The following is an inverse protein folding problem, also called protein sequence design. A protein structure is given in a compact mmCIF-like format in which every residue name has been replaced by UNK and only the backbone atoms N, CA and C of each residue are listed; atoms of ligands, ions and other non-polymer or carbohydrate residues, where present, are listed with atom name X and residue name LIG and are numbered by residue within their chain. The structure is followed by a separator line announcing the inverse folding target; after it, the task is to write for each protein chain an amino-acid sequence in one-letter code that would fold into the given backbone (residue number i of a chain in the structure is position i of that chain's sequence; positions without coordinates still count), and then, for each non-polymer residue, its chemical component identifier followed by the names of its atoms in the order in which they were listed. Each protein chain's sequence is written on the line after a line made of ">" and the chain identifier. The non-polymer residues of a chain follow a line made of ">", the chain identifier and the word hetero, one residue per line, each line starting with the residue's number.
data_IF_128695742171
#
_entry.id   IF_128695742171
#
_cell.length_a   1.000
_cell.length_b   1.000
_cell.length_c   1.000
_cell.angle_alpha   90.00
_cell.angle_beta   90.00
_cell.angle_gamma   90.00
#
_symmetry.space_group_name_H-M   'P 1'
#
loop_
_entity.id
_entity.type
_entity.pdbx_description
1 polymer ?
#
# COMPACT_ATOMS: atom_id res chain seq x y z
N UNK A 1 -13.88 -14.77 -17.27
CA UNK A 1 -12.54 -13.44 -17.00
C UNK A 1 -11.51 -13.72 -17.95
N UNK A 2 -10.91 -12.71 -18.29
CA UNK A 2 -9.94 -12.76 -19.19
C UNK A 2 -8.59 -13.17 -18.41
N UNK A 3 -7.81 -13.86 -19.03
CA UNK A 3 -6.57 -14.65 -18.06
C UNK A 3 -5.70 -13.29 -18.09
N UNK A 4 -5.11 -13.72 -17.00
CA UNK A 4 -3.96 -12.65 -15.93
C UNK A 4 -2.71 -12.46 -17.04
N UNK A 5 -2.58 -11.35 -17.23
CA UNK A 5 -1.14 -10.82 -17.87
C UNK A 5 -0.04 -10.89 -17.21
N UNK A 6 -0.28 -10.63 -15.84
CA UNK A 6 0.72 -10.24 -14.66
C UNK A 6 0.21 -10.88 -13.37
N UNK A 7 1.17 -11.73 -12.82
CA UNK A 7 0.56 -12.80 -11.82
C UNK A 7 1.80 -12.14 -10.68
N UNK A 8 0.97 -11.55 -9.28
CA UNK A 8 1.86 -11.09 -7.84
C UNK A 8 1.37 -12.57 -7.06
N UNK A 9 2.41 -12.61 -7.07
CA UNK A 9 2.60 -14.23 -6.15
C UNK A 9 2.98 -13.48 -4.53
N UNK A 10 2.43 -13.89 -3.32
CA UNK A 10 3.28 -14.08 -1.88
C UNK A 10 4.01 -15.35 -2.19
N UNK A 11 5.26 -15.09 -1.54
CA UNK A 11 6.04 -16.24 -0.84
C UNK A 11 6.43 -16.99 0.16
N UNK A 12 6.19 -18.12 0.31
CA UNK A 12 6.32 -18.64 1.00
C UNK A 12 7.78 -19.62 1.67
N UNK A 13 8.01 -20.40 2.04
CA UNK A 13 9.40 -21.08 3.12
C UNK A 13 9.28 -22.32 2.46
N UNK A 14 8.12 -22.90 1.76
CA UNK A 14 7.87 -24.13 1.64
C UNK A 14 8.56 -24.77 0.61
N UNK A 15 9.35 -24.22 -0.40
CA UNK A 15 10.44 -24.23 -1.58
C UNK A 15 11.78 -25.21 -0.58
N UNK A 16 12.29 -24.62 0.32
CA UNK A 16 13.37 -24.86 1.14
C UNK A 16 12.90 -25.79 2.20
N UNK A 17 11.74 -25.31 3.37
CA UNK A 17 11.12 -25.85 4.13
C UNK A 17 10.20 -26.22 3.98
N UNK A 18 9.85 -27.91 4.16
CA UNK A 18 10.72 -29.21 4.43
C UNK A 18 11.31 -29.43 3.05
N UNK A 19 10.75 -28.83 1.50
CA UNK A 19 11.19 -29.43 0.37
C UNK A 19 12.67 -29.91 0.04
N UNK A 20 13.47 -28.85 -0.13
CA UNK A 20 14.57 -29.06 -0.47
C UNK A 20 15.78 -29.35 0.95
N UNK A 21 15.48 -29.12 2.15
CA UNK A 21 16.15 -29.17 3.23
C UNK A 21 15.68 -30.98 3.74
N UNK A 22 14.86 -30.87 3.53
CA UNK A 22 14.80 -32.88 3.31
C UNK A 22 15.39 -33.60 2.17
N UNK A 23 16.16 -33.05 1.21
CA UNK A 23 16.43 -34.00 0.11
C UNK A 23 18.14 -34.74 1.36
N UNK A 24 18.49 -35.57 0.17
CA UNK A 24 19.50 -36.17 0.93
C UNK A 24 20.62 -36.28 -0.63
N UNK A 25 22.01 -36.24 -0.07
CA UNK A 25 23.00 -35.85 -1.34
C UNK A 25 23.50 -37.78 -1.49
N UNK A 26 22.72 -38.58 -1.18
CA UNK A 26 23.11 -39.75 -1.61
C UNK A 26 21.54 -40.57 -2.00
N UNK A 27 20.75 -39.23 -1.94
CA UNK A 27 19.61 -40.53 -3.07
C UNK A 27 19.42 -40.63 -4.03
N UNK A 28 19.15 -41.94 -4.31
CA UNK A 28 19.37 -42.57 -5.59
C UNK A 28 18.94 -42.02 -6.95
N UNK A 29 17.46 -40.85 -6.91
CA UNK A 29 17.25 -40.03 -7.96
C UNK A 29 18.48 -39.13 -8.12
N UNK A 30 19.15 -39.20 -9.48
CA UNK A 30 20.13 -38.21 -10.36
C UNK A 30 19.96 -36.86 -9.55
N UNK A 31 18.44 -36.31 -9.94
CA UNK A 31 17.67 -35.12 -10.04
C UNK A 31 17.34 -34.51 -8.31
N UNK A 32 16.90 -35.47 -7.57
CA UNK A 32 17.19 -35.35 -6.24
C UNK A 32 18.42 -34.97 -5.68
N UNK A 33 19.76 -35.60 -5.87
CA UNK A 33 20.89 -35.57 -5.22
C UNK A 33 21.57 -34.26 -6.10
N UNK A 34 21.47 -33.77 -7.16
CA UNK A 34 21.88 -32.63 -7.46
C UNK A 34 21.00 -31.29 -6.84
N UNK A 35 19.79 -31.82 -6.51
CA UNK A 35 18.88 -30.50 -5.65
C UNK A 35 19.63 -30.36 -4.14
N UNK A 36 20.19 -31.65 -3.65
CA UNK A 36 20.71 -32.01 -2.31
C UNK A 36 21.68 -30.99 -2.22
N UNK A 37 22.78 -31.31 -2.89
CA UNK A 37 24.45 -30.63 -3.37
C UNK A 37 23.93 -29.25 -3.54
N UNK A 38 23.20 -28.84 -4.66
CA UNK A 38 23.30 -27.34 -4.91
C UNK A 38 22.53 -26.80 -3.94
N UNK A 39 21.81 -27.05 -3.20
CA UNK A 39 21.34 -26.43 -2.01
C UNK A 39 22.16 -26.22 -0.71
N UNK A 40 22.88 -27.09 -0.21
CA UNK A 40 23.89 -26.88 0.69
C UNK A 40 25.13 -26.44 -0.13
N UNK A 41 25.37 -26.09 -1.14
CA UNK A 41 26.19 -25.15 -2.06
C UNK A 41 25.95 -24.15 -1.64
N UNK A 42 24.62 -23.67 -1.91
CA UNK A 42 23.84 -22.34 -2.13
C UNK A 42 23.78 -22.10 -3.48
N UNK A 43 23.67 -22.58 -4.35
CA UNK A 43 23.65 -22.24 -5.66
C UNK A 43 22.36 -22.37 -6.29
N UNK A 44 21.98 -21.11 -6.18
CA UNK A 44 20.40 -20.92 -6.40
C UNK A 44 19.92 -20.92 -7.98
N UNK A 45 20.91 -20.40 -8.65
CA UNK A 45 21.10 -20.97 -10.25
C UNK A 45 21.22 -22.55 -10.51
N UNK A 46 21.70 -23.16 -10.01
CA UNK A 46 21.36 -24.59 -9.92
C UNK A 46 20.75 -25.23 -9.83
N UNK A 47 19.34 -24.95 -8.24
CA UNK A 47 18.58 -25.57 -8.02
C UNK A 47 17.73 -25.17 -8.99
N UNK A 48 17.44 -23.48 -9.33
CA UNK A 48 16.66 -23.50 -10.64
C UNK A 48 16.92 -24.54 -11.46
N UNK A 49 17.85 -24.65 -12.02
CA UNK A 49 18.22 -25.50 -13.35
C UNK A 49 17.92 -26.73 -13.07
N UNK A 50 18.09 -27.82 -11.48
CA UNK A 50 17.85 -28.68 -11.35
C UNK A 50 16.01 -28.92 -11.72
N UNK A 51 15.47 -27.91 -10.87
CA UNK A 51 14.00 -28.12 -10.57
C UNK A 51 13.06 -27.81 -12.09
N UNK A 52 13.72 -27.34 -12.93
CA UNK A 52 13.47 -26.89 -13.94
C UNK A 52 13.46 -28.60 -14.72
N UNK A 53 14.12 -29.47 -14.62
CA UNK A 53 14.01 -31.10 -15.01
C UNK A 53 12.83 -31.52 -14.73
N UNK A 54 12.79 -30.95 -13.20
CA UNK A 54 11.57 -31.96 -12.95
C UNK A 54 9.97 -31.53 -13.73
N UNK A 55 8.84 -32.40 -13.15
CA UNK A 55 7.06 -32.26 -13.37
C UNK A 55 6.74 -30.70 -12.62
N UNK A 56 6.28 -29.54 -12.94
CA UNK A 56 5.71 -28.22 -12.21
C UNK A 56 4.76 -28.70 -10.91
N UNK A 57 4.33 -29.94 -11.45
CA UNK A 57 3.37 -30.36 -10.32
C UNK A 57 4.03 -31.19 -8.98
N UNK A 58 5.60 -31.68 -8.99
CA UNK A 58 5.71 -32.24 -8.59
C UNK A 58 6.05 -31.75 -6.99
N UNK A 59 5.79 -31.98 -5.74
CA UNK A 59 6.31 -31.55 -4.79
C UNK A 59 7.75 -30.76 -4.52
N UNK A 60 8.37 -31.58 -4.35
CA UNK A 60 9.68 -30.43 -4.69
C UNK A 60 10.00 -29.20 -4.61
N UNK A 61 9.12 -29.26 -6.07
CA UNK A 61 9.32 -27.78 -6.89
C UNK A 61 8.57 -26.61 -5.77
N UNK A 62 7.71 -26.62 -5.08
CA UNK A 62 7.03 -25.99 -3.55
C UNK A 62 6.00 -24.99 -4.07
N UNK A 63 5.39 -24.50 -3.24
CA UNK A 63 3.98 -24.39 -3.51
C UNK A 63 3.66 -22.90 -4.54
N UNK A 64 4.93 -22.51 -4.64
CA UNK A 64 4.79 -21.06 -5.96
C UNK A 64 4.76 -21.85 -7.48
N UNK A 65 5.81 -22.25 -7.42
CA UNK A 65 6.12 -23.67 -9.08
C UNK A 65 4.72 -24.13 -9.23
N UNK A 66 4.08 -25.17 -8.00
CA UNK A 66 2.91 -25.60 -8.56
C UNK A 66 1.86 -24.98 -8.60
N UNK A 67 1.17 -23.27 -7.65
CA UNK A 67 0.21 -22.85 -8.03
C UNK A 67 0.29 -22.02 -9.51
N UNK A 68 1.51 -21.51 -9.66
CA UNK A 68 1.49 -21.19 -10.83
C UNK A 68 1.52 -22.10 -12.43
N UNK A 69 2.18 -23.10 -12.06
CA UNK A 69 2.13 -23.95 -13.60
C UNK A 69 0.11 -24.46 -13.07
N UNK A 70 -0.35 -24.39 -12.03
CA UNK A 70 -2.45 -24.64 -12.06
C UNK A 70 -3.07 -23.33 -12.68
N UNK A 71 -2.66 -22.54 -12.24
CA UNK A 71 -2.77 -21.16 -12.88
C UNK A 71 -2.53 -20.75 -14.56
N UNK A 72 -1.61 -21.21 -14.92
CA UNK A 72 -1.56 -21.11 -16.16
C UNK A 72 -1.73 -22.24 -17.19
N UNK A 73 -1.98 -23.74 -16.53
CA UNK A 73 -2.70 -24.95 -17.01
C UNK A 73 -4.50 -24.50 -17.05
N UNK A 74 -4.56 -23.81 -16.75
CA UNK A 74 -6.73 -23.91 -16.21
C UNK A 74 -6.87 -22.50 -17.24
N UNK A 75 -5.60 -21.76 -17.37
CA UNK A 75 -5.84 -20.23 -18.01
C UNK A 75 -6.49 -19.51 -17.40
N UNK A 76 -6.11 -19.38 -16.36
CA UNK A 76 -6.29 -18.12 -15.46
C UNK A 76 -4.93 -17.12 -15.67
N UNK A 77 -4.31 -17.13 -16.15
CA UNK A 77 -2.65 -16.38 -17.14
C UNK A 77 -2.33 -16.91 -17.58
N UNK A 78 -2.02 -16.20 -18.94
CA UNK A 78 -1.19 -16.08 -20.21
C UNK A 78 -0.07 -17.04 -20.05
N UNK A 79 0.39 -18.02 -20.59
CA UNK A 79 1.41 -18.80 -20.78
C UNK A 79 2.68 -18.18 -20.13
N UNK A 80 2.84 -16.90 -20.86
CA UNK A 80 3.72 -15.76 -20.90
C UNK A 80 3.59 -14.75 -19.66
N UNK A 81 2.92 -14.84 -19.20
CA UNK A 81 2.98 -14.12 -18.03
C UNK A 81 3.62 -13.15 -17.05
N UNK A 82 4.09 -11.95 -16.86
CA UNK A 82 4.85 -11.58 -15.95
C UNK A 82 4.57 -12.09 -14.79
N UNK A 83 5.84 -12.27 -13.92
CA UNK A 83 5.91 -12.71 -12.98
C UNK A 83 6.42 -11.95 -11.51
N UNK A 84 5.80 -11.26 -10.97
CA UNK A 84 6.26 -10.99 -9.49
C UNK A 84 5.94 -12.02 -8.16
N UNK A 85 7.33 -11.91 -7.46
CA UNK A 85 7.03 -12.15 -5.94
C UNK A 85 7.77 -11.80 -5.13
N UNK A 86 7.03 -11.53 -4.22
CA UNK A 86 6.62 -11.15 -3.40
C UNK A 86 7.25 -11.81 -1.90
N UNK A 87 8.30 -11.52 -0.81
CA UNK A 87 9.05 -12.49 -0.32
C UNK A 87 9.32 -11.66 0.81
N UNK A 88 9.83 -12.23 1.84
CA UNK A 88 9.87 -11.56 3.31
C UNK A 88 10.99 -11.35 3.25
N UNK A 89 11.94 -10.16 4.40
CA UNK A 89 12.90 -9.25 4.05
C UNK A 89 13.59 -10.30 5.30
N UNK A 90 13.99 -12.12 4.89
CA UNK A 90 14.91 -12.70 5.14
C UNK A 90 15.67 -13.24 4.44
N UNK A 91 16.87 -14.17 4.60
CA UNK A 91 17.84 -14.53 3.59
C UNK A 91 16.65 -15.40 3.36
N UNK A 92 16.46 -16.54 3.53
CA UNK A 92 15.70 -17.18 3.61
C UNK A 92 14.84 -17.33 1.88
N UNK A 93 14.27 -15.69 2.36
CA UNK A 93 13.26 -14.95 1.70
C UNK A 93 13.81 -14.59 -0.06
N UNK A 94 14.87 -14.13 0.25
CA UNK A 94 15.75 -13.79 -0.75
C UNK A 94 16.46 -14.62 -1.30
N UNK A 95 16.49 -15.65 -1.05
CA UNK A 95 17.44 -16.80 -1.74
C UNK A 95 16.10 -17.66 -2.45
N UNK A 96 15.01 -18.24 -2.18
CA UNK A 96 13.82 -18.23 -2.60
C UNK A 96 13.24 -17.43 -4.24
N UNK A 97 13.54 -16.22 -3.59
CA UNK A 97 13.45 -15.18 -4.69
C UNK A 97 14.29 -15.48 -5.91
N UNK A 98 15.59 -15.22 -5.39
CA UNK A 98 16.28 -15.82 -6.85
C UNK A 98 15.80 -17.08 -7.75
N UNK A 99 15.75 -18.10 -6.85
CA UNK A 99 15.57 -19.68 -6.99
C UNK A 99 14.34 -19.53 -8.24
N UNK A 100 13.07 -18.72 -7.49
CA UNK A 100 11.98 -18.42 -8.58
C UNK A 100 12.43 -17.73 -9.58
N UNK A 101 13.10 -16.98 -9.61
CA UNK A 101 13.65 -15.84 -10.78
C UNK A 101 14.13 -16.58 -11.90
N UNK A 102 15.10 -17.17 -11.54
CA UNK A 102 16.15 -17.95 -12.09
C UNK A 102 15.01 -19.24 -12.91
N UNK A 103 14.25 -19.88 -12.54
CA UNK A 103 13.36 -20.62 -12.57
C UNK A 103 12.45 -20.54 -13.88
N UNK A 104 12.08 -19.34 -13.97
CA UNK A 104 11.04 -18.87 -14.42
C UNK A 104 11.76 -18.25 -15.95
N UNK A 105 13.04 -17.11 -15.71
CA UNK A 105 13.19 -16.57 -16.64
C UNK A 105 13.84 -17.67 -17.87
N UNK A 106 14.64 -19.00 -17.51
CA UNK A 106 14.82 -20.33 -17.85
C UNK A 106 13.23 -20.54 -18.46
N UNK A 107 12.11 -20.60 -18.23
CA UNK A 107 10.72 -21.06 -18.62
C UNK A 107 10.54 -20.18 -19.80
N UNK A 108 10.98 -18.90 -20.00
CA UNK A 108 11.16 -17.83 -21.21
C UNK A 108 10.00 -17.20 -21.07
N UNK A 109 10.12 -16.93 -19.49
CA UNK A 109 8.99 -15.25 -18.72
C UNK A 109 9.69 -14.61 -19.09
N UNK A 110 9.25 -13.46 -19.95
CA UNK A 110 9.35 -11.98 -19.93
C UNK A 110 9.79 -10.86 -19.09
N UNK A 111 9.40 -11.18 -17.76
CA UNK A 111 9.44 -10.66 -16.94
C UNK A 111 9.12 -11.46 -15.67
N UNK A 112 10.38 -11.65 -15.08
CA UNK A 112 10.22 -12.67 -13.55
C UNK A 112 11.56 -12.29 -12.18
N UNK A 113 10.61 -11.30 -11.51
CA UNK A 113 11.04 -10.18 -10.36
C UNK A 113 10.53 -10.31 -9.30
N UNK A 114 11.59 -10.33 -8.30
CA UNK A 114 11.46 -10.25 -7.03
C UNK A 114 10.67 -8.70 -6.34
N UNK A 115 10.15 -8.83 -5.41
CA UNK A 115 9.65 -7.89 -4.18
C UNK A 115 9.95 -8.18 -2.75
N UNK A 116 11.05 -7.83 -2.23
CA UNK A 116 11.46 -7.69 -1.16
C UNK A 116 10.71 -6.98 -0.29
N UNK A 117 9.76 -7.59 0.43
CA UNK A 117 8.52 -7.07 1.52
C UNK A 117 9.45 -6.70 3.06
N UNK A 118 9.91 -5.44 3.03
CA UNK A 118 10.21 -5.09 4.39
C UNK A 118 9.80 -5.02 5.46
N UNK A 119 10.36 -5.69 6.73
CA UNK A 119 9.39 -5.61 7.85
C UNK A 119 8.91 -7.44 7.88
N UNK A 120 8.17 -7.79 6.76
CA UNK A 120 7.65 -8.95 6.78
C UNK A 120 8.78 -10.26 6.95
N UNK A 121 8.77 -10.51 8.54
CA UNK A 121 9.87 -11.87 9.34
C UNK A 121 8.44 -11.93 10.43
N UNK A 122 8.86 -12.92 10.90
CA UNK A 122 8.44 -13.55 12.54
C UNK A 122 8.95 -13.36 13.44
N UNK A 123 10.21 -13.26 13.49
CA UNK A 123 11.35 -12.59 14.65
C UNK A 123 10.83 -11.42 15.27
N UNK A 124 10.09 -10.63 14.90
CA UNK A 124 9.49 -9.46 15.61
C UNK A 124 8.06 -9.13 15.03
N UNK A 125 7.26 -9.63 16.08
CA UNK A 125 5.53 -9.61 15.60
C UNK A 125 4.90 -8.36 15.41
N UNK A 126 5.89 -7.18 16.15
CA UNK A 126 4.94 -5.80 16.01
C UNK A 126 5.67 -5.15 14.82
N UNK A 127 6.70 -5.21 14.36
CA UNK A 127 6.98 -5.15 12.94
C UNK A 127 6.50 -5.65 11.93
N UNK A 128 5.91 -7.18 11.78
CA UNK A 128 5.17 -7.63 11.11
C UNK A 128 4.16 -7.03 10.66
N UNK A 129 3.51 -6.73 11.58
CA UNK A 129 2.07 -6.35 11.87
C UNK A 129 2.08 -4.68 11.19
N UNK A 130 2.96 -4.29 12.00
CA UNK A 130 3.07 -2.49 11.42
C UNK A 130 3.56 -1.77 10.31
N UNK A 131 4.92 -2.84 9.63
CA UNK A 131 5.43 -2.45 8.66
C UNK A 131 4.93 -3.50 7.61
N UNK A 132 5.70 -4.88 7.99
CA UNK A 132 5.15 -6.03 6.84
C UNK A 132 4.10 -6.02 6.44
N UNK A 133 3.05 -6.32 6.30
CA UNK A 133 1.85 -6.41 5.99
C UNK A 133 1.47 -4.88 5.95
N UNK A 134 1.81 -3.77 5.85
CA UNK A 134 1.39 -2.44 5.19
C UNK A 134 2.61 -2.16 3.69
N UNK A 135 3.64 -2.58 4.19
CA UNK A 135 4.66 -2.55 2.78
C UNK A 135 4.25 -3.38 1.95
N UNK A 136 3.68 -4.78 2.31
CA UNK A 136 3.09 -6.04 0.95
C UNK A 136 1.59 -5.02 0.51
N UNK A 137 1.12 -4.28 1.01
CA UNK A 137 -0.60 -3.59 0.28
C UNK A 137 0.45 -2.77 -0.41
N UNK A 138 0.87 -1.36 0.14
CA UNK A 138 1.23 -1.05 -0.52
C UNK A 138 2.30 -1.29 -2.20
N UNK A 139 3.26 -2.33 -1.99
CA UNK A 139 4.11 -2.95 -3.48
C UNK A 139 3.15 -3.44 -4.09
N UNK A 140 1.78 -4.48 -3.56
CA UNK A 140 0.80 -5.24 -4.17
C UNK A 140 -0.19 -3.67 -5.23
N UNK A 141 -0.43 -2.98 -4.48
CA UNK A 141 -1.34 -1.64 -4.70
C UNK A 141 -0.52 -0.74 -5.85
N UNK A 142 0.88 -0.52 -6.17
CA UNK A 142 1.98 -0.73 -6.90
C UNK A 142 1.68 -1.34 -8.30
N UNK A 143 2.16 -2.36 -7.90
CA UNK A 143 2.14 -3.51 -9.07
C UNK A 143 0.57 -3.01 -9.64
N UNK A 144 -0.52 -3.28 -9.22
CA UNK A 144 -1.70 -3.26 -9.93
C UNK A 144 -2.05 -2.54 -10.54
N UNK A 145 -1.49 -0.90 -9.86
CA UNK A 145 -1.31 0.30 -10.80
C UNK A 145 -0.47 0.71 -12.00
N UNK A 146 0.47 -0.39 -11.89
CA UNK A 146 1.39 -0.42 -13.31
C UNK A 146 1.09 -1.30 -14.26
N UNK A 147 0.52 -1.92 -14.21
CA UNK A 147 -0.27 -2.94 -14.85
C UNK A 147 -1.45 -2.68 -15.50
N UNK A 148 -2.43 -1.96 -14.38
CA UNK A 148 -3.85 -2.00 -14.77
C UNK A 148 -4.44 -3.08 -13.91
N UNK A 149 -5.68 -3.06 -13.32
CA UNK A 149 -6.38 -4.45 -12.38
C UNK A 149 -6.99 -5.01 -13.34
N UNK A 150 -6.99 -4.95 -14.58
CA UNK A 150 -7.86 -6.17 -15.35
C UNK A 150 -6.84 -7.00 -15.67
N UNK A 151 -5.76 -6.53 -15.73
CA UNK A 151 -4.34 -7.45 -16.32
C UNK A 151 -3.48 -8.36 -15.10
N UNK A 152 -4.46 -7.91 -13.80
CA UNK A 152 -3.70 -8.16 -12.70
C UNK A 152 -4.11 -9.81 -12.51
N UNK A 153 -3.54 -10.55 -11.40
CA UNK A 153 -4.27 -11.68 -10.74
C UNK A 153 -2.88 -11.80 -9.44
N UNK A 154 -3.66 -12.16 -8.21
CA UNK A 154 -2.88 -12.81 -7.19
C UNK A 154 -2.96 -14.08 -6.92
N UNK A 155 -1.05 -14.32 -6.85
CA UNK A 155 -1.45 -15.91 -6.41
C UNK A 155 -0.97 -15.71 -4.78
N UNK A 156 -2.24 -15.98 -3.95
CA UNK A 156 -1.80 -15.89 -2.43
C UNK A 156 -1.56 -17.78 -1.80
N UNK A 157 -0.85 -18.45 -2.77
CA UNK A 157 -0.83 -19.72 -2.22
C UNK A 157 0.48 -20.02 -1.23
N UNK A 158 1.16 -18.84 -1.18
CA UNK A 158 3.00 -18.79 -0.34
C UNK A 158 2.87 -18.02 0.58
N UNK A 159 3.65 -18.36 1.59
CA UNK A 159 3.81 -16.97 2.75
C UNK A 159 2.89 -17.58 4.29
N UNK A 160 2.71 -16.26 4.65
CA UNK A 160 2.58 -16.65 6.29
C UNK A 160 0.47 -16.48 6.20
N UNK A 161 -0.02 -17.02 6.55
CA UNK A 161 -1.52 -16.97 6.54
C UNK A 161 -2.12 -15.44 6.52
N UNK A 162 -1.30 -14.69 7.58
CA UNK A 162 -1.96 -13.07 7.30
C UNK A 162 -1.38 -12.51 6.40
N UNK A 163 -0.50 -12.85 5.20
CA UNK A 163 0.10 -12.30 3.54
C UNK A 163 -1.37 -13.03 3.07
N UNK A 164 -1.91 -13.83 3.34
CA UNK A 164 -3.16 -14.60 2.46
C UNK A 164 -4.50 -14.09 2.87
N UNK A 165 -4.34 -13.65 3.96
CA UNK A 165 -5.54 -12.53 4.28
C UNK A 165 -5.68 -11.53 3.86
N UNK A 166 -4.89 -10.39 3.93
CA UNK A 166 -4.57 -9.47 3.31
C UNK A 166 -4.49 -9.59 1.77
N UNK A 167 -3.63 -10.19 1.10
CA UNK A 167 -3.74 -10.32 -0.27
C UNK A 167 -5.59 -10.94 -0.75
N UNK A 168 -6.22 -11.59 -0.33
CA UNK A 168 -7.97 -11.14 -0.60
C UNK A 168 -8.22 -9.92 0.04
N UNK A 169 -8.43 -9.53 0.88
CA UNK A 169 -8.45 -7.83 1.04
C UNK A 169 -8.07 -6.85 -0.35
N UNK A 170 -7.28 -6.81 -0.48
CA UNK A 170 -6.53 -6.32 -1.19
C UNK A 170 -7.02 -6.73 -2.78
N UNK A 171 -7.43 -8.01 -3.15
CA UNK A 171 -8.27 -8.41 -4.31
C UNK A 171 -9.30 -7.68 -4.53
N UNK A 172 -10.32 -7.75 -3.13
CA UNK A 172 -11.48 -7.04 -3.01
C UNK A 172 -11.42 -5.38 -3.48
N UNK A 173 -10.28 -5.06 -2.61
CA UNK A 173 -10.34 -3.65 -2.86
C UNK A 173 -9.64 -2.96 -4.25
N UNK A 174 -8.99 -3.84 -5.27
CA UNK A 174 -8.40 -3.12 -6.48
C UNK A 174 -9.27 -3.74 -7.24
N UNK A 175 -9.84 -4.89 -6.90
CA UNK A 175 -11.21 -5.21 -8.16
C UNK A 175 -10.21 -6.18 -8.98
N UNK A 176 -9.31 -7.19 -8.17
CA UNK A 176 -8.28 -8.26 -8.73
C UNK A 176 -8.43 -9.53 -8.35
N UNK A 177 -8.79 -10.59 -9.31
CA UNK A 177 -8.74 -11.80 -8.55
C UNK A 177 -7.95 -12.84 -7.92
N UNK A 178 -8.12 -13.20 -6.94
CA UNK A 178 -7.01 -13.70 -5.92
C UNK A 178 -7.47 -15.63 -5.74
N UNK A 179 -6.30 -15.83 -6.31
CA UNK A 179 -6.38 -17.56 -6.33
C UNK A 179 -5.49 -18.10 -5.02
N UNK A 180 -5.59 -19.30 -4.61
CA UNK A 180 -4.87 -20.33 -3.76
C UNK A 180 -4.95 -21.63 -4.09
N UNK A 181 -4.14 -22.05 -3.96
CA UNK A 181 -3.91 -23.64 -4.25
C UNK A 181 -3.79 -24.37 -2.89
N UNK A 182 -4.28 -25.32 -2.70
CA UNK A 182 -3.91 -25.92 -1.21
C UNK A 182 -3.34 -27.58 -1.41
N UNK A 183 -2.30 -27.42 -0.50
CA UNK A 183 -0.87 -28.65 -0.90
C UNK A 183 -1.36 -29.69 -1.27
N UNK A 184 -3.13 -30.43 -0.53
CA UNK A 184 -3.59 -31.88 -0.99
C UNK A 184 -4.82 -31.75 -2.06
N UNK A 185 -4.86 -30.41 -2.43
CA UNK A 185 -6.09 -30.03 -3.57
C UNK A 185 -5.54 -29.93 -4.89
N UNK A 186 -5.78 -30.61 -5.95
CA UNK A 186 -5.08 -30.16 -7.17
C UNK A 186 -6.48 -29.19 -7.86
N UNK A 187 -6.81 -28.47 -6.70
CA UNK A 187 -7.81 -27.39 -7.34
C UNK A 187 -7.55 -26.09 -7.12
N UNK A 188 -7.69 -25.20 -7.87
CA UNK A 188 -7.42 -23.73 -7.41
C UNK A 188 -9.06 -23.25 -6.82
N UNK A 189 -8.68 -22.22 -5.43
CA UNK A 189 -9.86 -21.94 -5.24
C UNK A 189 -9.78 -20.45 -5.51
N UNK A 190 -10.41 -19.57 -6.19
CA UNK A 190 -10.62 -18.48 -6.51
C UNK A 190 -11.47 -17.74 -5.76
N UNK A 191 -10.97 -16.68 -5.64
CA UNK A 191 -11.60 -15.33 -4.48
C UNK A 191 -12.04 -13.97 -5.91
N UNK A 192 -12.84 -14.23 -6.64
CA UNK A 192 -13.12 -12.99 -7.76
C UNK A 192 -13.50 -11.79 -6.95
N UNK A 193 -13.54 -10.82 -7.12
CA UNK A 193 -13.81 -9.37 -7.19
C UNK A 193 -15.61 -9.60 -6.16
N UNK A 194 -16.03 -9.37 -5.22
CA UNK A 194 -17.20 -8.63 -5.09
C UNK A 194 -18.09 -7.30 -5.27
N UNK A 195 -18.87 -7.61 -5.65
CA UNK A 195 -19.38 -6.51 -6.08
C UNK A 195 -20.02 -5.40 -4.64
N UNK A 196 -18.60 -5.33 -3.75
CA UNK A 196 -19.10 -4.23 -3.00
C UNK A 196 -18.51 -3.29 -2.80
N UNK A 197 -19.02 -2.25 -2.55
CA UNK A 197 -18.20 -0.47 -2.14
C UNK A 197 -18.50 -0.38 -1.14
N UNK A 198 -17.01 0.20 -1.10
CA UNK A 198 -16.15 1.11 0.07
C UNK A 198 -17.18 2.38 0.32
N UNK A 199 -16.77 2.48 1.10
CA UNK A 199 -17.33 4.06 1.89
C UNK A 199 -15.88 5.23 1.14
N UNK A 200 -16.30 6.12 0.46
CA UNK A 200 -14.97 6.75 -0.20
C UNK A 200 -15.07 8.21 0.68
N UNK A 201 -16.03 8.67 1.05
CA UNK A 201 -16.77 9.66 1.95
C UNK A 201 -16.09 9.65 2.81
N UNK A 202 -15.66 8.12 3.83
CA UNK A 202 -15.20 8.39 5.17
C UNK A 202 -13.75 8.35 4.90
N UNK A 203 -13.43 7.60 3.61
CA UNK A 203 -12.11 8.33 2.98
C UNK A 203 -11.84 9.80 2.96
N UNK A 204 -12.61 10.22 1.70
CA UNK A 204 -11.79 11.69 2.04
C UNK A 204 -11.88 12.81 2.80
N UNK A 205 -13.04 12.21 4.12
CA UNK A 205 -13.39 12.88 5.85
C UNK A 205 -11.45 12.71 6.13
N UNK A 206 -10.80 11.77 6.09
CA UNK A 206 -9.94 11.07 7.04
C UNK A 206 -8.55 11.35 5.94
N UNK A 207 -8.73 11.80 4.74
CA UNK A 207 -7.56 12.02 3.89
C UNK A 207 -6.49 12.42 4.39
N UNK A 208 -6.36 13.41 5.04
CA UNK A 208 -5.28 14.22 5.80
C UNK A 208 -4.63 13.20 6.83
N UNK A 209 -5.34 12.72 7.92
CA UNK A 209 -4.51 11.91 8.78
C UNK A 209 -3.79 10.69 8.22
N UNK A 210 -4.52 10.09 6.81
CA UNK A 210 -4.52 8.82 6.26
C UNK A 210 -2.78 9.32 5.86
N UNK A 211 -2.54 10.12 4.65
CA UNK A 211 -1.70 10.70 3.83
C UNK A 211 -0.79 11.26 4.40
N UNK A 212 -0.32 11.48 6.11
CA UNK A 212 0.27 11.92 6.71
C UNK A 212 0.72 10.71 7.20
N UNK A 213 -0.09 9.91 7.74
CA UNK A 213 0.77 8.54 8.55
C UNK A 213 1.48 7.72 6.96
N UNK A 214 0.91 7.61 5.75
CA UNK A 214 1.66 6.80 5.06
C UNK A 214 3.14 7.48 4.56
N UNK A 215 3.08 9.05 4.38
CA UNK A 215 4.59 9.79 4.35
C UNK A 215 5.04 9.63 5.51
N UNK A 216 4.86 9.71 7.04
CA UNK A 216 6.05 9.66 7.91
C UNK A 216 6.19 8.32 8.59
N UNK A 217 4.87 7.22 8.10
CA UNK A 217 5.10 5.94 8.48
C UNK A 217 4.60 5.80 10.31
N UNK A 218 5.18 6.31 11.42
CA UNK A 218 4.59 6.97 12.30
C UNK A 218 4.79 8.46 12.78
N UNK A 219 3.61 8.64 13.73
CA UNK A 219 3.69 10.35 14.25
C UNK A 219 3.13 9.70 15.71
N UNK A 220 3.32 10.79 16.68
CA UNK A 220 2.85 10.94 17.75
C UNK A 220 1.54 10.66 18.38
N UNK A 221 0.85 9.97 19.18
CA UNK A 221 -0.29 10.08 19.02
C UNK A 221 -1.08 11.73 19.35
N UNK A 222 0.07 11.93 20.80
CA UNK A 222 -1.04 13.54 21.31
C UNK A 222 -0.74 14.67 20.47
N UNK A 223 0.04 14.87 19.34
CA UNK A 223 -0.50 15.15 17.91
C UNK A 223 -1.94 15.04 17.12
N UNK A 224 -2.30 14.40 17.28
CA UNK A 224 -3.48 13.91 16.73
C UNK A 224 -4.77 13.42 17.42
N UNK A 225 -4.80 13.45 18.36
CA UNK A 225 -5.80 13.44 19.70
C UNK A 225 -7.11 13.99 19.33
N UNK A 226 -7.11 15.46 18.75
CA UNK A 226 -8.44 16.00 17.88
C UNK A 226 -8.91 15.27 16.73
N UNK A 227 -8.17 14.56 16.12
CA UNK A 227 -8.45 14.21 14.90
C UNK A 227 -8.69 12.84 14.98
N UNK A 228 -8.25 11.52 16.14
CA UNK A 228 -8.95 10.54 16.66
C UNK A 228 -10.04 10.98 16.92
N UNK A 229 -10.31 11.79 17.86
CA UNK A 229 -11.79 12.00 18.54
C UNK A 229 -12.82 12.31 18.02
N UNK A 230 -12.35 12.82 16.67
CA UNK A 230 -13.36 13.34 15.43
C UNK A 230 -13.52 12.22 14.69
N UNK A 231 -12.52 10.96 14.83
CA UNK A 231 -12.54 9.94 13.57
C UNK A 231 -13.43 8.74 14.04
N UNK A 232 -13.95 8.44 15.41
CA UNK A 232 -14.40 7.42 16.00
C UNK A 232 -14.14 6.03 15.31
N UNK A 233 -15.32 5.47 15.51
CA UNK A 233 -14.75 3.64 15.35
C UNK A 233 -13.89 3.78 13.83
N UNK A 234 -14.40 4.08 13.20
CA UNK A 234 -14.12 3.83 11.56
C UNK A 234 -12.36 4.07 11.42
N UNK A 235 -12.26 5.37 12.19
CA UNK A 235 -10.64 5.53 12.28
C UNK A 235 -10.02 4.98 13.03
N UNK A 236 -10.55 3.94 13.91
CA UNK A 236 -9.66 2.60 14.54
C UNK A 236 -9.61 1.71 13.49
N UNK A 237 -10.12 0.99 13.37
CA UNK A 237 -10.11 0.34 11.65
C UNK A 237 -8.59 0.63 10.73
N UNK A 238 -8.21 2.38 10.66
CA UNK A 238 -7.72 2.47 10.01
C UNK A 238 -5.79 2.71 9.93
N UNK A 239 -6.11 2.42 11.63
CA UNK A 239 -5.23 2.63 12.07
C UNK A 239 -4.38 2.00 13.38
N UNK A 240 -3.38 1.92 13.56
CA UNK A 240 -2.57 0.86 14.74
C UNK A 240 -1.66 1.85 15.62
N UNK A 241 -1.98 1.31 17.41
CA UNK A 241 -1.20 2.69 17.76
C UNK A 241 0.37 1.16 18.50
N UNK A 242 1.11 2.03 18.43
CA UNK A 242 2.59 1.34 18.64
C UNK A 242 3.65 2.18 19.66
N UNK A 243 3.69 1.79 20.42
CA UNK A 243 4.73 2.01 21.32
C UNK A 243 6.22 2.11 21.44
N UNK A 244 6.36 3.17 21.25
CA UNK A 244 8.15 3.27 20.94
C UNK A 244 8.61 4.06 22.32
N UNK A 245 9.71 3.60 23.03
CA UNK A 245 10.17 4.06 24.16
C UNK A 245 9.64 4.62 25.18
N UNK A 246 8.19 4.34 25.36
CA UNK A 246 6.94 4.36 26.01
C UNK A 246 6.21 5.93 25.63
N UNK A 247 6.77 6.13 24.37
CA UNK A 247 5.35 6.99 24.06
C UNK A 247 4.39 6.33 22.92
N UNK A 248 3.22 6.82 23.20
CA UNK A 248 2.30 6.14 22.08
C UNK A 248 2.12 6.92 20.63
N UNK A 249 2.46 6.20 19.51
CA UNK A 249 2.40 6.78 18.23
C UNK A 249 1.28 6.00 17.31
N UNK A 250 0.75 6.28 16.54
CA UNK A 250 -0.35 6.13 15.06
C UNK A 250 0.60 5.66 14.04
N UNK A 251 0.54 4.87 13.15
CA UNK A 251 0.71 3.75 12.15
C UNK A 251 -0.65 3.67 11.08
N UNK A 252 -0.30 3.86 10.30
CA UNK A 252 -1.39 3.22 8.87
C UNK A 252 -1.71 1.87 9.07
N UNK A 253 -2.82 1.17 9.91
CA UNK A 253 -3.01 -0.11 9.35
C UNK A 253 -2.82 -1.05 8.14
N UNK A 254 -2.46 -2.39 8.41
CA UNK A 254 -2.72 -2.98 6.80
C UNK A 254 -4.19 -2.80 5.85
N UNK A 255 -5.08 -2.35 7.12
CA UNK A 255 -6.42 -2.18 6.13
C UNK A 255 -6.55 -0.57 6.05
N UNK A 256 -6.04 0.16 6.77
CA UNK A 256 -5.97 1.66 6.40
C UNK A 256 -4.84 1.92 5.26
N UNK A 257 -3.84 1.20 4.89
CA UNK A 257 -3.10 1.26 3.74
C UNK A 257 -3.80 0.89 2.54
N UNK A 258 -4.60 -0.05 2.49
CA UNK A 258 -4.96 -0.91 1.35
C UNK A 258 -6.20 0.49 1.07
N UNK A 259 -6.69 1.23 2.14
CA UNK A 259 -8.11 1.95 1.89
C UNK A 259 -7.57 2.92 1.77
N UNK A 260 -6.10 3.49 2.17
CA UNK A 260 -5.33 4.74 1.72
C UNK A 260 -4.87 4.49 0.04
N UNK A 261 -4.83 3.35 -0.44
CA UNK A 261 -3.78 3.63 -1.65
C UNK A 261 -5.19 3.42 -2.95
N UNK A 262 -6.29 2.16 -2.38
CA UNK A 262 -7.36 2.38 -3.05
C UNK A 262 -7.93 3.22 -3.77
N UNK A 263 -8.26 4.01 -1.90
CA UNK A 263 -9.23 5.40 -2.51
C UNK A 263 -8.51 6.32 -3.12
N UNK A 264 -7.56 7.11 -2.63
CA UNK A 264 -6.33 8.05 -3.08
C UNK A 264 -6.47 8.06 -5.07
N UNK A 265 -6.17 6.72 -5.70
CA UNK A 265 -6.72 6.47 -6.73
C UNK A 265 -7.41 6.23 -7.32
N UNK A 266 -8.49 5.65 -7.05
CA UNK A 266 -9.78 6.10 -7.61
C UNK A 266 -10.68 7.63 -7.43
N UNK A 267 -9.71 8.49 -6.07
CA UNK A 267 -10.34 9.78 -5.62
C UNK A 267 -9.47 10.66 -7.09
N UNK A 268 -8.47 10.14 -7.52
CA UNK A 268 -7.92 10.66 -8.94
C UNK A 268 -8.19 10.65 -9.60
N UNK A 269 -8.89 9.33 -10.27
CA UNK A 269 -10.30 9.41 -11.58
C UNK A 269 -11.27 9.47 -11.62
N UNK A 270 -11.99 9.48 -10.25
CA UNK A 270 -13.30 10.01 -10.28
C UNK A 270 -13.00 11.64 -10.08
N UNK A 271 -12.16 12.41 -9.62
CA UNK A 271 -12.25 13.47 -9.09
C UNK A 271 -13.16 14.97 -9.87
N UNK A 272 -13.32 14.91 -10.65
CA UNK A 272 -14.21 15.68 -11.40
C UNK A 272 -15.61 15.19 -11.27
N UNK A 273 -15.99 13.98 -10.52
CA UNK A 273 -17.52 13.95 -10.60
C UNK A 273 -17.39 14.59 -8.87
N UNK A 274 -16.60 13.91 -8.06
CA UNK A 274 -16.66 14.30 -6.75
C UNK A 274 -16.59 15.88 -6.26
N UNK A 275 -15.40 16.66 -7.17
CA UNK A 275 -15.29 18.14 -6.54
C UNK A 275 -16.56 18.89 -6.98
N UNK A 276 -16.38 19.98 -5.89
CA UNK A 276 -17.61 21.26 -6.47
C UNK A 276 -17.02 21.80 -7.92
N UNK A 277 -17.78 22.85 -8.92
CA UNK A 277 -17.18 23.57 -9.97
C UNK A 277 -16.11 24.40 -9.64
N UNK A 278 -14.90 24.62 -10.43
CA UNK A 278 -13.84 25.47 -10.38
C UNK A 278 -14.54 26.88 -9.86
N UNK A 279 -13.80 27.59 -9.15
CA UNK A 279 -13.88 28.54 -8.71
C UNK A 279 -13.25 29.48 -9.87
N UNK A 280 -14.00 30.58 -10.32
CA UNK A 280 -13.23 31.75 -11.57
C UNK A 280 -12.57 32.38 -10.67
N UNK A 281 -11.11 32.55 -11.74
CA UNK A 281 -10.28 33.24 -11.26
C UNK A 281 -10.58 34.81 -11.12
N UNK A 282 -11.38 35.56 -11.72
CA UNK A 282 -12.09 36.83 -11.07
C UNK A 282 -12.88 36.63 -9.41
N UNK A 283 -12.91 35.32 -9.03
CA UNK A 283 -13.45 35.45 -7.45
C UNK A 283 -12.19 34.67 -6.97
N UNK A 284 -11.10 34.64 -7.06
CA UNK A 284 -9.90 34.38 -6.49
C UNK A 284 -9.56 35.37 -6.15
N UNK A 285 -9.46 35.28 -4.26
CA UNK A 285 -8.87 36.32 -3.13
C UNK A 285 -7.34 35.98 -3.01
N UNK A 286 -6.61 37.51 -2.84
CA UNK A 286 -5.36 36.97 -1.84
C UNK A 286 -5.74 36.62 -0.55
N UNK A 287 -4.63 35.52 0.23
CA UNK A 287 -4.90 35.48 1.44
C UNK A 287 -5.05 36.74 2.34
N UNK A 288 -5.77 36.35 3.63
CA UNK A 288 -6.13 37.33 5.08
C UNK A 288 -5.17 36.65 6.20
N UNK A 289 -4.34 37.37 5.94
CA UNK A 289 -3.67 37.20 7.65
C UNK A 289 -3.53 37.95 8.69
N UNK A 290 -4.19 37.11 9.34
CA UNK A 290 -3.84 38.10 11.32
C UNK A 290 -2.82 38.93 11.63
N UNK A 291 -2.70 39.51 12.38
CA UNK A 291 -1.80 40.69 13.58
C UNK A 291 -1.39 39.46 14.32
N UNK A 292 -1.58 38.49 14.74
CA UNK A 292 -0.53 37.65 15.82
C UNK A 292 0.55 37.68 15.35
N UNK A 293 1.67 38.02 16.28
CA UNK A 293 2.87 37.78 16.52
C UNK A 293 3.47 36.24 15.82
N UNK A 294 3.37 35.09 16.11
CA UNK A 294 3.35 34.35 15.49
C UNK A 294 2.90 34.40 13.09
N UNK A 295 2.31 35.20 13.34
CA UNK A 295 1.83 34.98 11.99
C UNK A 295 2.43 36.60 11.17
N UNK A 296 3.08 37.48 12.35
CA UNK A 296 4.11 38.60 11.78
C UNK A 296 5.42 37.95 11.48
N UNK A 297 5.81 37.35 12.31
CA UNK A 297 7.19 36.58 11.97
C UNK A 297 7.35 35.73 10.64
N UNK A 298 6.64 35.13 10.08
CA UNK A 298 6.31 33.81 9.26
C UNK A 298 5.25 34.92 8.27
N UNK A 299 5.03 36.16 7.88
CA UNK A 299 4.18 36.96 7.06
C UNK A 299 4.31 36.28 5.93
N UNK A 300 5.56 36.96 5.13
CA UNK A 300 5.60 36.14 3.78
C UNK A 300 5.61 34.58 3.35
N UNK A 301 6.35 34.13 4.03
CA UNK A 301 6.39 32.35 3.45
C UNK A 301 4.92 31.89 4.03
N UNK A 302 4.31 32.63 5.20
CA UNK A 302 2.59 32.30 4.76
C UNK A 302 1.71 32.72 4.06
N UNK A 303 2.16 34.11 3.75
CA UNK A 303 1.76 34.25 2.54
C UNK A 303 1.74 33.61 1.43
N UNK A 304 3.16 33.15 0.98
CA UNK A 304 3.58 32.16 -0.58
C UNK A 304 2.51 31.17 -0.17
N UNK A 305 2.62 30.27 1.08
CA UNK A 305 2.23 29.13 1.20
C UNK A 305 0.74 29.13 0.72
N UNK A 306 0.00 30.04 1.30
CA UNK A 306 -1.64 30.59 1.07
C UNK A 306 -1.91 30.81 -0.58
N UNK A 307 -0.72 31.48 -0.88
CA UNK A 307 -1.15 31.62 -2.31
C UNK A 307 -1.55 30.44 -2.86
N UNK A 308 0.08 29.59 -2.97
CA UNK A 308 0.06 28.47 -3.62
C UNK A 308 -1.14 27.37 -3.61
N UNK A 309 -1.13 27.22 -2.37
CA UNK A 309 -3.03 26.56 -2.20
C UNK A 309 -3.77 27.05 -3.42
N UNK A 310 -4.33 28.28 -3.16
CA UNK A 310 -5.03 29.53 -3.85
C UNK A 310 -4.75 28.86 -5.25
N UNK A 311 -3.80 29.40 -5.87
CA UNK A 311 -3.49 28.96 -7.25
C UNK A 311 -3.53 27.62 -7.49
N UNK A 312 -2.81 26.81 -7.03
CA UNK A 312 -2.51 25.12 -7.08
C UNK A 312 -4.14 24.18 -7.26
N UNK A 313 -4.75 24.77 -6.29
CA UNK A 313 -6.37 24.05 -6.07
C UNK A 313 -7.49 24.79 -6.69
N UNK A 314 -8.12 24.21 -7.68
CA UNK A 314 -8.80 25.32 -8.39
C UNK A 314 -10.11 25.48 -8.34
N UNK A 315 -10.63 24.89 -6.76
CA UNK A 315 -12.04 24.44 -5.61
C UNK A 315 -11.54 25.62 -4.77
N UNK A 316 -10.55 26.38 -4.27
CA UNK A 316 -10.57 27.02 -3.84
C UNK A 316 -10.61 28.37 -4.09
N UNK A 317 -11.43 29.51 -3.31
CA UNK A 317 -11.06 30.94 -3.17
C UNK A 317 -10.38 31.49 -2.71
N UNK A 318 -10.63 31.16 -1.34
CA UNK A 318 -9.17 32.27 -0.32
C UNK A 318 -9.14 31.07 0.66
N UNK A 319 -7.69 31.82 1.01
CA UNK A 319 -7.25 31.20 2.37
C UNK A 319 -7.27 32.68 3.67
N UNK A 320 -7.51 32.22 4.91
CA UNK A 320 -7.30 33.23 5.95
C UNK A 320 -6.95 32.22 7.01
N UNK A 321 -6.11 33.12 8.00
CA UNK A 321 -5.63 32.63 8.88
C UNK A 321 -6.65 32.40 10.13
N UNK A 322 -6.47 31.40 11.17
CA UNK A 322 -7.88 31.53 12.41
C UNK A 322 -7.30 31.74 13.37
N UNK A 323 -5.91 30.51 13.98
CA UNK A 323 -5.37 30.69 14.70
C UNK A 323 -3.77 30.04 15.11
N UNK A 324 -3.23 30.36 16.07
CA UNK A 324 -1.61 29.97 15.87
C UNK A 324 -1.74 29.60 17.24
N UNK A 325 -1.15 28.40 17.70
CA UNK A 325 -0.55 27.82 18.43
C UNK A 325 1.55 28.02 18.62
N UNK A 326 1.64 28.63 19.72
CA UNK A 326 3.24 28.79 19.73
C UNK A 326 3.65 27.56 20.13
N UNK A 327 3.07 26.68 21.01
CA UNK A 327 3.60 25.72 21.97
C UNK A 327 3.32 24.05 21.10
N UNK A 328 2.89 24.09 20.36
CA UNK A 328 2.65 22.50 19.81
C UNK A 328 2.91 22.91 18.49
N UNK A 329 3.81 22.25 17.31
CA UNK A 329 3.89 21.63 16.04
C UNK A 329 2.49 20.61 15.64
N UNK A 330 2.18 21.20 14.91
CA UNK A 330 1.33 20.42 14.73
C UNK A 330 1.35 19.62 12.74
N UNK A 331 1.05 18.46 12.48
CA UNK A 331 1.34 18.17 11.50
C UNK A 331 1.01 19.08 10.03
N UNK A 332 1.47 19.52 9.06
CA UNK A 332 0.92 19.90 8.19
C UNK A 332 0.21 18.74 7.19
N UNK A 333 -1.52 19.10 7.33
CA UNK A 333 -2.50 18.71 6.68
C UNK A 333 -3.64 19.13 6.82
N UNK A 334 -4.72 18.94 5.95
CA UNK A 334 -5.86 19.93 5.36
C UNK A 334 -7.32 18.60 5.91
N UNK A 335 -7.91 19.24 7.10
CA UNK A 335 -8.60 18.54 7.81
C UNK A 335 -10.38 19.02 7.39
N UNK A 336 -11.59 18.46 7.60
CA UNK A 336 -12.73 18.82 8.31
C UNK A 336 -12.79 19.22 9.97
N UNK A 337 -13.39 20.37 9.84
CA UNK A 337 -13.79 20.72 11.35
C UNK A 337 -15.09 21.82 11.39
N UNK A 338 -16.43 20.24 11.36
CA UNK A 338 -17.95 20.87 11.69
C UNK A 338 -17.78 21.37 10.06
N UNK A 339 -18.32 22.27 9.24
CA UNK A 339 -18.76 22.78 8.06
C UNK A 339 -17.14 23.08 7.48
N UNK A 340 -16.15 23.72 8.19
CA UNK A 340 -15.22 24.41 7.89
C UNK A 340 -14.17 23.41 7.64
N UNK A 341 -13.10 23.75 5.88
CA UNK A 341 -12.07 23.01 5.73
C UNK A 341 -10.63 23.83 6.01
N UNK A 342 -10.23 23.16 7.14
CA UNK A 342 -8.81 24.07 8.18
C UNK A 342 -7.56 23.12 7.35
N UNK A 343 -6.93 23.65 7.49
CA UNK A 343 -5.31 23.64 6.95
C UNK A 343 -4.10 23.78 8.04
N UNK A 344 -3.26 23.12 8.26
CA UNK A 344 -2.21 23.44 9.05
C UNK A 344 -0.86 24.03 8.47
N UNK A 345 -0.33 25.45 8.84
CA UNK A 345 1.28 25.57 8.14
C UNK A 345 2.06 24.93 9.82
N UNK A 346 3.05 24.61 9.41
CA UNK A 346 4.29 24.62 10.77
C UNK A 346 5.84 24.73 10.34
N UNK A 347 6.24 25.30 10.78
CA UNK A 347 7.96 25.39 10.45
C UNK A 347 8.42 24.35 11.40
N UNK A 348 8.23 23.55 12.12
CA UNK A 348 8.63 22.85 12.79
C UNK A 348 8.55 23.10 14.67
N UNK A 349 8.43 24.43 14.98
CA UNK A 349 8.46 24.75 16.17
C UNK A 349 6.99 25.38 16.16
N UNK A 350 6.42 26.11 15.23
CA UNK A 350 5.42 27.10 15.47
C UNK A 350 4.81 26.32 14.55
N UNK A 351 2.77 26.78 14.75
CA UNK A 351 1.71 26.30 13.77
C UNK A 351 0.88 27.16 13.84
N UNK A 352 0.33 27.81 12.13
CA UNK A 352 -0.48 28.15 11.99
C UNK A 352 -1.83 27.68 11.52
N UNK A 353 -2.75 27.58 12.33
CA UNK A 353 -4.33 27.09 11.72
C UNK A 353 -4.95 28.00 10.85
N UNK A 354 -5.33 27.97 9.66
CA UNK A 354 -5.89 28.74 8.35
C UNK A 354 -7.48 28.24 7.86
N UNK A 355 -7.92 28.89 7.69
CA UNK A 355 -9.26 28.51 7.23
C UNK A 355 -9.04 28.33 5.56
N UNK A 356 -9.94 27.15 4.82
CA UNK A 356 -10.17 27.51 3.04
C UNK A 356 -11.18 27.84 2.75
N UNK A 357 -11.63 28.96 1.94
CA UNK A 357 -12.81 29.21 1.48
C UNK A 357 -12.60 28.46 0.04
N UNK A 358 -13.88 27.41 -0.37
CA UNK A 358 -14.04 26.71 -1.34
C UNK A 358 -15.13 27.11 -2.09
N UNK A 359 -15.26 26.58 -3.30
CA UNK A 359 -16.69 26.58 -3.76
C UNK A 359 -17.85 25.02 -3.54
N UNK A 360 -17.44 24.76 -2.77
CA UNK A 360 -18.19 23.57 -2.06
C UNK A 360 -19.42 24.03 -1.30
N UNK A 361 -20.44 23.29 -0.88
CA UNK A 361 -21.97 23.86 -1.11
C UNK A 361 -22.57 22.75 -0.08
N UNK A 362 -21.98 21.60 -0.25
CA UNK A 362 -22.60 20.28 0.44
C UNK A 362 -21.22 19.69 1.28
N UNK A 363 -21.43 19.32 2.55
CA UNK A 363 -20.58 18.20 3.11
C UNK A 363 -19.81 17.65 2.24
N UNK A 364 -20.42 16.56 1.31
CA UNK A 364 -19.31 15.61 0.68
C UNK A 364 -18.47 16.56 -0.55
N UNK A 365 -19.05 17.32 -0.96
CA UNK A 365 -17.80 18.40 -1.50
C UNK A 365 -16.58 19.09 -0.61
N UNK A 366 -17.21 19.24 0.58
CA UNK A 366 -16.17 19.78 1.19
C UNK A 366 -15.54 18.57 1.63
N UNK A 367 -15.46 17.17 1.95
CA UNK A 367 -14.73 16.50 2.48
C UNK A 367 -13.86 15.82 1.18
N UNK A 368 -14.67 16.50 -0.37
CA UNK A 368 -13.46 16.39 -1.47
C UNK A 368 -12.53 17.08 -1.87
N UNK A 369 -12.80 18.27 -1.58
CA UNK A 369 -12.10 19.31 -1.42
C UNK A 369 -10.92 19.08 -0.48
N UNK A 370 -11.27 18.41 0.91
CA UNK A 370 -10.07 18.55 1.86
C UNK A 370 -9.24 17.43 1.17
N UNK A 371 -9.85 15.94 0.34
CA UNK A 371 -9.09 14.99 -0.15
C UNK A 371 -7.76 15.76 -1.49
N UNK A 372 -8.32 16.56 -2.30
CA UNK A 372 -7.82 17.42 -3.47
C UNK A 372 -6.91 18.19 -2.65
N UNK A 373 -6.55 19.07 -1.89
CA UNK A 373 -5.59 19.54 -0.38
C UNK A 373 -5.24 19.10 -0.42
N UNK A 374 -4.81 17.51 0.33
CA UNK A 374 -4.48 16.89 1.09
C UNK A 374 -3.56 16.19 -0.21
N UNK A 375 -3.62 15.51 -1.53
CA UNK A 375 -2.96 14.97 -2.63
C UNK A 375 -2.22 16.23 -2.83
N UNK A 376 -2.57 17.59 -3.02
CA UNK A 376 -1.95 18.31 -3.49
C UNK A 376 -0.69 18.68 -2.92
N UNK A 377 -1.04 18.97 -1.26
CA UNK A 377 0.32 18.56 -0.40
C UNK A 377 1.39 18.22 -0.50
N UNK A 378 0.80 16.78 -0.49
CA UNK A 378 1.58 15.28 -0.86
C UNK A 378 2.41 15.78 -1.86
N UNK A 379 2.12 16.31 -3.16
CA UNK A 379 2.70 16.60 -4.53
C UNK A 379 3.72 17.51 -4.13
N UNK A 380 3.88 18.55 -3.18
CA UNK A 380 4.58 19.85 -2.97
C UNK A 380 5.27 19.33 -1.39
N UNK A 381 5.43 18.44 -1.45
CA UNK A 381 6.24 18.15 0.27
C UNK A 381 7.64 18.23 -0.32
#
# INVERSE_FOLDING_TARGET
>A
MRPATTLISTVGTSLFMPNLAGLRADDPDPVRNRLAAAYDAREWDAVAGALATLPPTERTCGAEINSIASLLARGYAVPDANLFFCHSDTDDGRAIGRVLTAYYRRAGHPIAETRVIDGLQDSDPSRFRTEGLRNLARVVCRLVRDYGPGACAINATGGYKAQIAVAVLLGQALGVPVYYKHERFDEIISFPPMPVALDVRAWMRHSGLLALLDAEGQVPAASLAEDLADGGEVLECFVDRVEVDGEEYLALSPTGQIVHETFRERFRTERDRLLPPPVLASEKHPPKLGGHGVILRHREELRRYLAAITDGVPQVRSCHTVYCNPDLPRPLMFRLRGEEVQGTWSDGSEAVTFAVESSATTDGQREAVVAALNDWLQAHR
#
